data_IF_759216662936
#
_entry.id   IF_759216662936
#
_cell.length_a   1.000
_cell.length_b   1.000
_cell.length_c   1.000
_cell.angle_alpha   90.00
_cell.angle_beta   90.00
_cell.angle_gamma   90.00
#
_symmetry.space_group_name_H-M   'P 1'
#
loop_
_entity.id
_entity.type
_entity.pdbx_description
1 polymer ?
#
# COMPACT_ATOMS: atom_id res chain seq x y z
N UNK A 1 10.12 7.03 -10.45
CA UNK A 1 10.80 6.45 -9.69
C UNK A 1 11.76 5.21 -10.30
N UNK A 2 11.75 4.60 -11.05
CA UNK A 2 12.74 3.99 -12.14
C UNK A 2 13.53 4.56 -12.62
N UNK A 3 13.64 5.96 -13.49
CA UNK A 3 14.44 6.43 -13.75
C UNK A 3 15.26 7.12 -12.63
N UNK A 4 15.26 7.38 -11.63
CA UNK A 4 16.05 7.66 -10.41
C UNK A 4 16.64 6.27 -9.59
N UNK A 5 16.41 4.69 -10.50
CA UNK A 5 17.05 4.32 -9.43
C UNK A 5 16.17 3.49 -8.21
N UNK A 6 14.65 3.58 -8.13
CA UNK A 6 14.39 3.33 -7.21
C UNK A 6 13.56 1.80 -7.79
N UNK A 7 13.20 0.67 -7.14
CA UNK A 7 12.54 -0.71 -7.64
C UNK A 7 11.62 0.14 -6.76
N UNK A 8 10.37 -1.22 -7.33
CA UNK A 8 9.41 -1.38 -6.42
C UNK A 8 9.35 -1.45 -5.01
N UNK A 9 8.60 -0.89 -3.93
CA UNK A 9 7.81 -1.32 -2.29
C UNK A 9 6.83 -1.41 -2.32
N UNK A 10 6.81 -2.47 -1.88
CA UNK A 10 5.13 -3.33 -2.02
C UNK A 10 4.60 -3.22 -0.36
N UNK A 11 5.81 -2.87 0.33
CA UNK A 11 4.87 -2.18 1.80
C UNK A 11 4.66 -0.81 1.75
N UNK A 12 4.12 0.06 0.72
CA UNK A 12 3.98 1.39 0.16
C UNK A 12 2.60 1.46 1.45
N UNK A 13 1.73 0.31 0.39
CA UNK A 13 0.06 0.52 0.48
C UNK A 13 -0.67 0.11 2.11
N UNK A 14 0.61 -0.51 2.84
CA UNK A 14 0.49 -0.91 4.26
C UNK A 14 0.86 -0.53 5.49
N UNK A 15 1.02 1.30 5.26
CA UNK A 15 0.82 2.18 5.66
C UNK A 15 0.21 2.64 6.76
N UNK A 16 -1.15 2.53 6.07
CA UNK A 16 -2.30 2.87 7.13
C UNK A 16 -3.45 1.84 7.47
N UNK A 17 -3.88 2.40 8.84
CA UNK A 17 -5.20 1.82 9.66
C UNK A 17 -5.96 1.71 8.62
N UNK A 18 -6.90 0.78 8.87
CA UNK A 18 -8.13 0.64 7.93
C UNK A 18 -9.40 2.08 8.18
N UNK A 19 -9.22 2.80 9.67
CA UNK A 19 -9.80 3.80 9.55
C UNK A 19 -8.96 5.44 9.03
N UNK A 20 -7.73 5.21 9.14
CA UNK A 20 -7.25 5.99 8.78
C UNK A 20 -7.23 6.27 7.59
N UNK A 21 -7.12 5.23 6.21
CA UNK A 21 -7.62 5.06 4.83
C UNK A 21 -9.15 6.01 4.43
N UNK A 22 -9.63 6.05 5.74
CA UNK A 22 -11.13 6.50 5.28
C UNK A 22 -11.70 7.90 6.32
N UNK A 23 -10.69 8.47 6.90
CA UNK A 23 -10.70 9.96 7.26
C UNK A 23 -10.09 10.82 6.56
N UNK A 24 -10.99 11.91 6.25
CA UNK A 24 -10.94 12.33 4.91
C UNK A 24 -9.34 13.85 5.48
N UNK A 25 -9.76 14.08 7.01
CA UNK A 25 -8.58 14.74 7.55
C UNK A 25 -6.89 14.81 7.22
N UNK A 26 -7.27 13.41 7.01
CA UNK A 26 -5.78 12.10 7.40
C UNK A 26 -5.24 12.55 6.04
N UNK A 27 -5.88 12.05 5.51
CA UNK A 27 -5.70 11.67 3.44
C UNK A 27 -5.12 13.24 3.17
N UNK A 28 -5.53 14.23 3.62
CA UNK A 28 -5.17 15.17 2.50
C UNK A 28 -3.84 15.86 3.44
N UNK A 29 -3.62 15.35 4.71
CA UNK A 29 -2.42 15.54 5.00
C UNK A 29 -1.28 14.97 4.39
N UNK A 30 -1.44 13.79 4.68
CA UNK A 30 -0.81 12.47 4.68
C UNK A 30 -0.53 11.54 3.11
N UNK A 31 -1.49 11.29 2.82
CA UNK A 31 -1.91 10.82 2.22
C UNK A 31 -2.12 9.18 2.56
N UNK A 32 -2.24 8.03 2.27
CA UNK A 32 -2.49 6.78 2.14
C UNK A 32 -1.36 5.33 2.07
N UNK A 33 -0.63 5.69 1.12
CA UNK A 33 0.90 5.41 0.88
C UNK A 33 2.00 6.09 1.55
N UNK A 34 3.50 4.90 1.85
CA UNK A 34 4.69 5.43 2.19
C UNK A 34 5.29 5.20 0.50
N UNK A 35 5.15 4.77 -0.24
CA UNK A 35 6.01 4.98 -1.57
C UNK A 35 4.88 4.99 -3.19
N UNK A 36 5.42 5.49 -3.96
CA UNK A 36 4.44 5.67 -5.22
C UNK A 36 4.67 4.67 -6.38
N UNK A 37 6.00 3.68 -5.39
CA UNK A 37 6.74 2.60 -6.28
C UNK A 37 5.86 1.23 -5.89
N UNK A 38 5.21 1.30 -5.05
CA UNK A 38 4.01 0.55 -4.67
C UNK A 38 3.14 0.32 -5.78
N UNK A 39 2.37 -0.89 -6.49
CA UNK A 39 1.16 -0.63 -6.91
C UNK A 39 0.02 -0.73 -6.48
N UNK A 40 -0.63 0.63 -5.98
CA UNK A 40 -0.98 0.72 -5.02
C UNK A 40 -2.55 1.02 -5.94
N UNK A 41 -3.70 0.55 -6.08
CA UNK A 41 -4.77 1.45 -6.04
C UNK A 41 -5.50 2.43 -5.97
N UNK A 42 -5.92 3.30 -6.46
CA UNK A 42 -6.87 4.52 -5.81
C UNK A 42 -7.60 3.66 -4.46
N UNK A 43 -7.91 4.51 -3.79
CA UNK A 43 -8.21 4.20 -2.01
C UNK A 43 -9.60 3.86 -1.98
N UNK A 44 -9.53 2.32 -2.17
CA UNK A 44 -11.13 1.66 -2.67
C UNK A 44 -11.81 1.43 -1.29
N UNK A 45 -11.18 2.04 0.03
CA UNK A 45 -11.27 1.18 0.84
C UNK A 45 -12.57 2.43 1.75
N UNK A 46 -12.22 3.89 1.11
CA UNK A 46 -13.11 5.30 1.45
C UNK A 46 -14.46 5.18 0.75
N UNK A 47 -15.87 5.03 1.51
CA UNK A 47 -17.08 5.10 1.49
C UNK A 47 -17.75 6.31 1.41
N UNK A 48 -18.79 6.57 0.32
CA UNK A 48 -19.21 7.41 0.02
C UNK A 48 -19.78 8.49 0.87
N UNK A 49 -19.70 8.27 2.54
CA UNK A 49 -20.26 8.78 3.40
C UNK A 49 -19.06 9.54 4.10
N UNK A 50 -17.92 8.78 4.29
CA UNK A 50 -16.50 9.53 4.37
C UNK A 50 -15.98 10.95 4.24
N UNK A 51 -16.55 11.52 3.35
CA UNK A 51 -16.42 12.59 2.66
C UNK A 51 -14.98 13.19 1.97
N UNK A 52 -14.58 11.98 1.70
CA UNK A 52 -12.85 12.34 1.07
C UNK A 52 -12.91 12.51 -0.24
N UNK A 53 -12.25 13.88 -0.73
CA UNK A 53 -12.05 13.83 -2.08
C UNK A 53 -11.39 13.09 -3.14
N UNK A 54 -11.58 12.71 -4.69
CA UNK A 54 -11.13 12.02 -5.52
C UNK A 54 -9.62 12.46 -5.43
N UNK A 55 -9.26 13.23 -5.01
CA UNK A 55 -7.70 13.72 -5.76
C UNK A 55 -7.07 13.11 -4.17
N UNK A 56 -7.27 13.24 -2.97
CA UNK A 56 -7.19 12.23 -1.58
C UNK A 56 -7.04 10.74 -2.07
N UNK A 57 -7.99 10.29 -2.89
CA UNK A 57 -7.67 8.99 -3.22
C UNK A 57 -6.83 8.44 -3.90
N UNK A 58 -6.11 9.15 -4.74
CA UNK A 58 -4.91 8.68 -5.63
C UNK A 58 -3.48 9.11 -4.88
N UNK A 59 -2.65 7.28 -5.19
CA UNK A 59 -1.54 7.76 -4.93
C UNK A 59 -0.40 9.00 -4.65
N UNK A 60 0.64 9.27 -3.71
CA UNK A 60 1.20 10.46 -3.78
C UNK A 60 2.87 9.82 -3.41
N UNK A 61 3.26 10.96 -3.82
CA UNK A 61 5.01 10.41 -3.45
C UNK A 61 5.07 10.66 -1.71
N UNK A 62 5.58 9.51 -1.44
CA UNK A 62 5.37 8.97 0.06
C UNK A 62 7.09 9.02 0.53
N UNK A 63 7.25 8.83 2.42
CA UNK A 63 7.80 9.06 3.25
C UNK A 63 8.75 7.91 2.70
N UNK A 64 8.82 7.08 2.40
CA UNK A 64 10.10 5.68 1.56
C UNK A 64 10.38 5.93 0.15
N UNK A 65 9.81 7.03 -0.44
CA UNK A 65 10.17 7.74 -1.68
C UNK A 65 11.59 8.77 -1.34
N UNK A 66 11.03 9.44 -0.37
CA UNK A 66 11.80 10.54 -0.30
C UNK A 66 13.52 10.44 0.77
N UNK A 67 13.11 9.45 1.62
CA UNK A 67 13.94 8.53 2.12
C UNK A 67 15.26 7.88 0.77
N UNK A 68 14.90 7.39 -0.15
CA UNK A 68 15.26 6.41 -0.80
C UNK A 68 16.33 7.13 -1.96
N UNK A 69 15.40 8.52 -2.35
CA UNK A 69 16.42 9.63 -2.66
C UNK A 69 17.31 9.98 -1.45
N UNK A 70 16.92 10.14 -0.46
CA UNK A 70 17.75 11.10 -0.07
C UNK A 70 19.12 9.79 0.23
N UNK A 71 18.93 8.64 0.60
CA UNK A 71 19.73 7.50 0.56
C UNK A 71 20.64 7.80 -0.43
N UNK A 72 19.97 7.59 -2.03
CA UNK A 72 20.91 7.45 -3.26
C UNK A 72 21.44 8.36 -3.27
N UNK A 73 21.39 9.51 -3.45
CA UNK A 73 22.03 10.72 -4.18
C UNK A 73 22.12 11.72 -2.47
N UNK A 74 22.43 11.42 -1.19
CA UNK A 74 23.13 12.32 -0.46
C UNK A 74 24.52 12.51 -0.72
N UNK A 75 25.39 13.74 -0.77
CA UNK A 75 26.44 14.13 -0.71
C UNK A 75 27.12 14.20 0.37
N UNK A 76 28.34 13.38 0.56
CA UNK A 76 29.46 13.34 1.55
C UNK A 76 30.71 13.65 1.44
N UNK A 77 31.10 14.70 1.36
CA UNK A 77 32.42 15.79 0.86
C UNK A 77 33.45 15.32 2.39
N UNK A 78 34.40 14.90 1.73
CA UNK A 78 35.75 14.09 2.06
C UNK A 78 35.58 13.00 2.61
N UNK A 79 34.50 11.99 2.92
CA UNK A 79 34.48 10.53 3.30
C UNK A 79 34.90 9.41 1.56
N UNK A 80 35.53 8.23 2.94
CA UNK A 80 35.81 7.68 1.54
C UNK A 80 34.58 6.36 1.12
N UNK A 81 34.21 5.60 0.26
CA UNK A 81 33.30 4.80 0.24
C UNK A 81 32.64 3.80 0.89
N UNK A 82 33.84 3.77 1.80
CA UNK A 82 33.46 2.37 3.26
C UNK A 82 33.14 3.32 4.27
N UNK A 83 33.36 4.22 4.45
CA UNK A 83 32.92 5.04 5.72
C UNK A 83 31.19 5.46 5.22
N UNK A 84 31.16 6.05 3.72
CA UNK A 84 29.91 6.26 2.97
C UNK A 84 28.87 5.38 3.41
N UNK A 85 29.31 4.11 3.15
CA UNK A 85 28.25 2.74 3.37
C UNK A 85 27.74 2.50 4.65
N UNK A 86 28.91 2.71 5.55
CA UNK A 86 29.18 2.33 7.00
C UNK A 86 27.93 3.27 7.74
N UNK A 87 27.78 4.41 7.05
CA UNK A 87 27.17 6.00 7.49
C UNK A 87 25.53 5.52 7.31
N UNK A 88 25.28 5.09 5.64
CA UNK A 88 24.02 4.82 5.15
C UNK A 88 23.42 3.58 5.72
N UNK A 89 24.29 2.59 6.09
CA UNK A 89 23.76 1.34 6.54
C UNK A 89 23.01 1.59 8.19
N UNK A 90 23.96 2.17 8.98
CA UNK A 90 23.49 2.58 10.07
C UNK A 90 22.38 3.43 10.05
N UNK A 91 22.43 5.13 9.36
CA UNK A 91 21.12 5.48 8.58
C UNK A 91 19.85 4.82 8.70
N UNK A 92 20.21 3.65 7.93
CA UNK A 92 18.66 3.21 6.95
C UNK A 92 18.49 2.43 8.14
N UNK A 93 18.97 1.34 8.68
CA UNK A 93 18.32 0.30 9.65
C UNK A 93 17.71 1.21 10.86
N UNK A 94 18.02 2.40 11.29
CA UNK A 94 17.50 3.36 12.23
C UNK A 94 15.61 3.66 11.88
N UNK A 95 16.25 3.84 10.29
CA UNK A 95 14.90 4.36 9.65
C UNK A 95 13.82 3.52 9.48
N UNK A 96 14.32 2.47 9.03
CA UNK A 96 13.10 1.38 8.89
C UNK A 96 12.81 0.84 10.47
N UNK A 97 13.09 1.09 11.21
CA UNK A 97 11.70 0.67 12.30
C UNK A 97 10.81 1.59 12.68
N UNK A 98 10.28 2.21 11.77
CA UNK A 98 9.54 2.91 11.48
C UNK A 98 8.51 3.20 9.90
N UNK A 99 7.45 2.41 10.49
CA UNK A 99 6.82 1.57 9.19
C UNK A 99 6.91 2.71 8.20
N UNK A 100 6.83 3.81 8.22
CA UNK A 100 6.72 4.42 7.26
C UNK A 100 8.40 4.65 6.08
N UNK A 101 9.48 3.46 6.62
CA UNK A 101 10.47 4.01 6.03
C UNK A 101 10.63 1.96 5.26
N UNK A 102 9.69 1.19 5.81
CA UNK A 102 10.06 -0.02 5.27
C UNK A 102 9.73 -0.28 3.77
N UNK A 103 10.90 -1.48 3.31
CA UNK A 103 10.58 -1.74 2.21
C UNK A 103 10.67 -3.68 1.43
N UNK A 104 9.81 -3.65 1.13
CA UNK A 104 9.92 -5.02 0.38
C UNK A 104 9.75 -5.32 -1.12
N UNK A 105 10.59 -5.38 -1.94
CA UNK A 105 10.88 -5.58 -3.14
C UNK A 105 10.06 -6.52 -3.83
N UNK A 106 9.61 -7.65 -3.34
CA UNK A 106 8.53 -8.53 -4.01
C UNK A 106 7.32 -8.79 -2.71
N UNK A 107 6.28 -8.85 -3.01
CA UNK A 107 5.22 -9.66 -1.93
C UNK A 107 5.26 -11.20 -1.39
N UNK A 108 5.75 -11.80 -2.67
CA UNK A 108 5.82 -13.45 -1.56
C UNK A 108 4.60 -13.92 -0.94
N UNK A 109 5.33 -14.28 0.17
CA UNK A 109 3.50 -14.57 1.10
C UNK A 109 3.56 -13.66 2.27
N UNK A 110 3.85 -12.77 2.21
CA UNK A 110 3.61 -11.29 2.62
C UNK A 110 2.65 -10.84 2.75
N UNK A 111 1.85 -10.73 3.47
CA UNK A 111 0.16 -10.26 3.49
C UNK A 111 0.07 -8.94 3.06
N UNK A 112 0.80 -8.08 3.56
CA UNK A 112 1.23 -6.64 4.36
C UNK A 112 2.27 -5.89 3.05
N UNK A 113 2.52 -7.00 1.93
CA UNK A 113 3.07 -6.25 1.14
C UNK A 113 2.64 -6.98 -1.02
N UNK A 114 1.99 -7.10 -0.81
CA UNK A 114 0.75 -7.55 -2.24
C UNK A 114 0.91 -6.29 -2.91
N UNK A 115 0.61 -6.62 -3.87
CA UNK A 115 0.38 -5.54 -5.47
C UNK A 115 -0.85 -5.94 -5.07
N UNK A 116 -1.65 -4.35 -5.54
CA UNK A 116 -3.28 -3.81 -5.58
C UNK A 116 -4.07 -3.89 -4.55
N UNK A 117 -3.03 -3.95 -3.02
CA UNK A 117 -3.75 -4.53 -1.66
C UNK A 117 -3.63 -2.89 -1.51
N UNK A 118 -4.66 -2.92 -0.07
CA UNK A 118 -4.71 -1.75 0.66
C UNK A 118 -4.87 -1.94 1.95
N UNK A 119 -3.84 -0.60 2.54
CA UNK A 119 -4.03 -0.88 4.32
C UNK A 119 -3.36 -1.80 5.09
N UNK A 120 -3.62 -1.44 6.17
CA UNK A 120 -2.45 -2.53 7.14
C UNK A 120 -3.20 -4.31 7.49
N UNK A 121 -4.49 -4.48 6.81
CA UNK A 121 -5.99 -4.85 6.89
C UNK A 121 -6.37 -5.10 5.75
N UNK A 122 -4.89 -5.74 4.96
CA UNK A 122 -5.79 -6.17 3.63
C UNK A 122 -7.31 -7.00 3.87
N UNK A 123 -7.57 -7.73 4.78
CA UNK A 123 -9.14 -8.55 5.01
C UNK A 123 -10.03 -7.27 5.13
N UNK A 124 -10.17 -6.17 5.98
CA UNK A 124 -10.75 -5.54 6.46
C UNK A 124 -11.20 -4.36 5.09
N UNK A 125 -10.06 -4.15 4.02
CA UNK A 125 -10.08 -2.91 2.90
C UNK A 125 -10.90 -4.13 2.29
N UNK A 126 -10.52 -5.44 2.02
CA UNK A 126 -11.22 -5.82 0.67
C UNK A 126 -12.79 -6.38 1.22
N UNK A 127 -12.63 -6.05 2.40
CA UNK A 127 -14.45 -5.93 2.75
C UNK A 127 -14.81 -4.84 2.24
N UNK A 128 -14.67 -3.89 2.29
CA UNK A 128 -15.41 -2.46 2.29
C UNK A 128 -14.79 -1.87 0.44
N UNK A 129 -13.96 -3.12 0.17
CA UNK A 129 -14.36 -2.72 -1.46
C UNK A 129 -15.29 -3.65 -2.01
N UNK A 130 -15.69 -4.86 -1.39
CA UNK A 130 -16.54 -5.62 -1.68
C UNK A 130 -17.82 -4.98 -1.42
N UNK A 131 -18.01 -3.90 -0.39
CA UNK A 131 -19.48 -2.77 0.11
C UNK A 131 -19.50 -2.19 -1.24
N UNK A 132 -18.23 -1.72 -1.73
CA UNK A 132 -18.36 -0.46 -3.47
C UNK A 132 -18.82 -1.82 -4.40
N UNK A 133 -18.71 -2.45 -4.81
CA UNK A 133 -19.16 -3.77 -5.59
C UNK A 133 -20.36 -3.82 -6.15
N UNK A 134 -20.98 -4.05 -4.41
CA UNK A 134 -21.91 -4.39 -4.80
C UNK A 134 -23.18 -3.00 -4.50
N UNK A 135 -22.46 -1.34 -4.39
CA UNK A 135 -23.21 -0.74 -4.45
C UNK A 135 -23.31 -0.27 -5.93
N UNK A 136 -22.54 -0.36 -6.62
CA UNK A 136 -21.85 -0.03 -8.47
C UNK A 136 -23.31 -1.01 -8.94
N UNK A 137 -23.25 -2.35 -8.31
CA UNK A 137 -24.07 -3.28 -9.28
C UNK A 137 -25.78 -2.73 -9.07
N UNK A 138 -25.85 -2.58 -7.77
CA UNK A 138 -27.46 -1.78 -7.77
C UNK A 138 -27.61 -0.62 -8.56
N UNK A 139 -26.48 -0.16 -8.83
CA UNK A 139 -26.65 1.59 -9.50
C UNK A 139 -26.45 1.57 -10.95
N UNK A 140 -25.98 0.45 -11.65
CA UNK A 140 -26.10 -0.26 -12.35
C UNK A 140 -27.40 -0.50 -12.96
N UNK A 141 -27.63 -1.63 -12.13
CA UNK A 141 -29.22 -2.42 -12.43
C UNK A 141 -30.14 -1.08 -12.58
N UNK A 142 -30.39 0.13 -11.76
CA UNK A 142 -31.19 0.88 -11.43
C UNK A 142 -30.85 2.13 -12.88
N UNK A 143 -29.58 2.60 -13.11
CA UNK A 143 -29.59 3.68 -13.98
C UNK A 143 -29.47 3.58 -15.49
N UNK A 144 -29.77 1.67 -16.01
CA UNK A 144 -29.74 1.25 -17.31
C UNK A 144 -28.11 2.57 -18.08
N UNK A 145 -26.89 1.91 -16.83
CA UNK A 145 -26.06 2.54 -17.62
C UNK A 145 -25.63 2.21 -18.90
N UNK A 146 -24.75 3.78 -19.60
CA UNK A 146 -24.03 3.74 -20.81
C UNK A 146 -22.73 2.65 -21.42
N UNK A 147 -22.31 1.88 -20.55
CA UNK A 147 -22.15 0.97 -20.35
C UNK A 147 -22.21 -0.51 -20.63
N UNK A 148 -22.38 -1.24 -21.62
CA UNK A 148 -22.77 -2.73 -22.01
C UNK A 148 -22.74 -3.51 -20.51
N UNK A 149 -23.76 -3.69 -20.12
CA UNK A 149 -24.33 -4.88 -18.92
C UNK A 149 -22.66 -5.70 -18.86
N UNK A 150 -22.93 -6.41 -20.11
CA UNK A 150 -21.73 -7.22 -20.29
C UNK A 150 -20.47 -7.14 -19.42
N UNK A 151 -19.58 -5.45 -20.03
CA UNK A 151 -18.39 -5.41 -19.76
C UNK A 151 -18.41 -5.10 -18.15
N UNK A 152 -19.48 -4.23 -17.88
CA UNK A 152 -19.83 -4.28 -16.48
C UNK A 152 -19.70 -5.56 -15.77
N UNK A 153 -20.36 -6.63 -15.66
CA UNK A 153 -20.32 -7.67 -15.36
C UNK A 153 -18.91 -8.49 -14.89
N UNK A 154 -18.13 -8.76 -16.45
CA UNK A 154 -16.54 -8.71 -16.38
C UNK A 154 -15.64 -8.29 -15.31
N UNK A 155 -15.74 -6.58 -15.47
CA UNK A 155 -15.18 -5.83 -14.34
C UNK A 155 -15.44 -6.05 -13.01
N UNK A 156 -16.56 -6.35 -12.73
CA UNK A 156 -17.37 -6.45 -10.85
C UNK A 156 -16.48 -7.93 -10.63
N UNK A 157 -17.03 -9.02 -11.85
CA UNK A 157 -16.08 -10.01 -11.05
C UNK A 157 -14.74 -10.34 -11.01
N UNK A 158 -13.88 -9.55 -12.02
CA UNK A 158 -12.66 -9.72 -11.85
C UNK A 158 -12.32 -9.14 -10.59
N UNK A 159 -12.91 -7.87 -10.12
CA UNK A 159 -12.55 -7.27 -9.28
C UNK A 159 -13.15 -8.07 -8.08
N UNK A 160 -14.03 -8.36 -7.92
CA UNK A 160 -14.30 -9.42 -6.56
C UNK A 160 -13.57 -10.62 -5.99
N UNK A 161 -13.05 -11.05 -7.39
CA UNK A 161 -12.25 -12.62 -7.33
C UNK A 161 -10.98 -11.39 -6.74
N UNK A 162 -10.10 -10.33 -7.29
CA UNK A 162 -9.35 -10.22 -6.64
C UNK A 162 -9.05 -10.25 -5.30
N UNK A 163 -10.50 -9.34 -4.63
CA UNK A 163 -10.28 -9.22 -3.24
C UNK A 163 -10.12 -10.73 -2.41
N UNK A 164 -11.08 -11.68 -3.10
CA UNK A 164 -11.04 -12.82 -2.57
C UNK A 164 -9.75 -13.53 -2.30
N UNK A 165 -9.13 -13.18 -3.68
CA UNK A 165 -7.15 -13.46 -3.45
C UNK A 165 -6.69 -12.89 -2.46
N UNK A 166 -7.11 -11.38 -2.51
CA UNK A 166 -6.39 -10.98 -1.09
C UNK A 166 -6.50 -11.36 0.43
N UNK A 167 -7.70 -11.69 0.15
CA UNK A 167 -8.06 -12.53 1.67
C UNK A 167 -7.61 -13.77 2.11
N UNK A 168 -7.39 -14.61 0.99
CA UNK A 168 -6.81 -15.72 0.89
C UNK A 168 -5.62 -16.18 1.26
N UNK A 169 -5.04 -14.77 0.61
CA UNK A 169 -3.28 -14.10 0.54
C UNK A 169 -2.77 -14.07 2.21
N UNK A 170 -3.71 -13.00 2.92
CA UNK A 170 -4.10 -12.53 4.01
C UNK A 170 -4.19 -13.90 5.43
N UNK A 171 -4.80 -14.48 5.31
CA UNK A 171 -5.15 -15.52 5.61
C UNK A 171 -4.07 -16.80 5.60
N UNK A 172 -3.40 -17.10 4.60
CA UNK A 172 -2.29 -18.03 4.34
C UNK A 172 -1.00 -17.35 4.44
N UNK A 173 -0.69 -16.45 4.61
CA UNK A 173 0.57 -15.68 4.48
C UNK A 173 1.27 -15.87 5.63
N UNK A 174 2.75 -14.99 5.91
CA UNK A 174 3.50 -14.88 6.94
C UNK A 174 3.65 -13.35 7.19
N UNK A 175 3.53 -12.88 8.34
CA UNK A 175 3.78 -11.09 8.66
C UNK A 175 5.30 -11.29 9.48
N UNK A 176 6.00 -10.43 9.07
CA UNK A 176 7.57 -9.71 9.69
C UNK A 176 6.91 -9.01 10.60
N UNK A 177 7.38 -8.99 12.06
CA UNK A 177 7.41 -8.48 13.35
C UNK A 177 9.06 -7.53 13.51
N UNK A 178 8.60 -6.69 13.43
CA UNK A 178 9.68 -5.99 13.39
C UNK A 178 10.19 -5.45 14.77
N UNK A 179 11.45 -5.98 15.61
CA UNK A 179 11.83 -5.57 16.66
C UNK A 179 13.20 -4.65 16.67
N UNK A 180 13.38 -4.25 17.94
CA UNK A 180 14.70 -3.64 17.77
C UNK A 180 16.06 -3.68 17.78
N UNK A 181 16.18 -5.55 17.40
CA UNK A 181 17.21 -5.98 17.21
C UNK A 181 17.15 -7.22 15.65
N UNK A 182 15.93 -7.42 15.52
CA UNK A 182 15.55 -8.48 14.65
C UNK A 182 14.35 -8.38 13.94
N UNK A 183 14.45 -9.12 13.13
CA UNK A 183 13.21 -9.04 12.11
C UNK A 183 12.99 -11.02 12.38
N UNK A 184 11.44 -10.97 13.11
CA UNK A 184 11.02 -11.89 13.15
C UNK A 184 9.76 -12.66 12.29
N UNK A 185 9.72 -13.27 12.16
CA UNK A 185 8.51 -13.97 10.64
C UNK A 185 7.58 -14.62 11.84
N UNK A 186 6.26 -14.52 11.43
CA UNK A 186 5.33 -15.27 11.90
C UNK A 186 3.98 -16.14 11.13
N UNK A 187 3.33 -17.22 10.89
CA UNK A 187 2.01 -17.21 10.32
C UNK A 187 1.03 -16.30 11.17
N UNK A 188 0.40 -15.35 10.06
CA UNK A 188 -0.90 -15.16 10.40
C UNK A 188 -1.54 -16.50 10.07
N UNK A 189 -2.33 -16.25 11.57
CA UNK A 189 -3.19 -17.17 12.10
C UNK A 189 -3.96 -17.88 11.38
N UNK A 190 -4.08 -19.28 11.52
CA UNK A 190 -5.01 -20.85 10.82
C UNK A 190 -6.64 -20.36 11.52
#
# INVERSE_FOLDING_TARGET
GHVLGLTHNFYGSSLCETEQLRDAVFLHRHGYGSSIMDYMRMNYAVQPEDGVDMSDRIPRIGAYDSLAIEWGYRYFPGLASEEIQEKLSVWIEKKQLERKYRFQDSGGNLPEAQAEDLGRYSLETAELGMCHLKRLLRDTLRNNGRLSVESWNLAIRKQYSEYINQAFTYLGGIRKCWGNDSVIVVAVGR
#
